data_IF_959710487573
#
_entry.id   IF_959710487573
#
_cell.length_a   1.000
_cell.length_b   1.000
_cell.length_c   1.000
_cell.angle_alpha   90.00
_cell.angle_beta   90.00
_cell.angle_gamma   90.00
#
_symmetry.space_group_name_H-M   'P 1'
#
loop_
_entity.id
_entity.type
_entity.pdbx_description
1 polymer ?
#
# COMPACT_ATOMS: atom_id res chain seq x y z
N UNK A 1 -5.19 -22.40 -5.88
CA UNK A 1 -6.15 -21.12 -5.55
C UNK A 1 -5.76 -20.28 -7.12
N UNK A 2 -7.22 -19.54 -7.63
CA UNK A 2 -7.00 -18.96 -8.63
C UNK A 2 -6.52 -17.30 -8.36
N UNK A 3 -6.28 -16.78 -9.21
CA UNK A 3 -6.47 -15.27 -9.55
C UNK A 3 -7.90 -14.55 -9.21
N UNK A 4 -7.95 -13.15 -8.96
CA UNK A 4 -9.33 -12.24 -8.47
C UNK A 4 -8.88 -11.12 -8.83
N UNK A 5 -10.41 -10.54 -9.47
CA UNK A 5 -10.90 -9.56 -9.92
C UNK A 5 -12.06 -8.66 -9.81
N UNK A 6 -12.10 -7.63 -9.56
CA UNK A 6 -13.54 -6.97 -9.21
C UNK A 6 -14.54 -7.62 -10.33
N UNK A 7 -16.14 -7.85 -9.69
CA UNK A 7 -16.77 -7.75 -10.31
C UNK A 7 -17.54 -7.17 -10.72
N UNK A 8 -17.90 -5.72 -10.50
CA UNK A 8 -18.14 -4.98 -10.85
C UNK A 8 -17.68 -3.69 -11.11
N UNK A 9 -17.31 -2.36 -11.78
CA UNK A 9 -16.94 -1.26 -11.95
C UNK A 9 -17.65 -0.81 -10.46
N UNK A 10 -16.44 0.05 -10.06
CA UNK A 10 -16.97 0.97 -8.44
C UNK A 10 -16.18 1.81 -8.65
N UNK A 11 -16.63 3.28 -8.36
CA UNK A 11 -16.20 4.79 -7.99
C UNK A 11 -16.19 5.72 -7.07
N UNK A 12 -15.15 6.12 -6.36
CA UNK A 12 -15.54 6.77 -5.14
C UNK A 12 -14.61 8.29 -5.40
N UNK A 13 -14.75 9.40 -5.00
CA UNK A 13 -14.44 10.98 -4.87
C UNK A 13 -13.82 10.92 -3.33
N UNK A 14 -12.75 11.68 -3.43
CA UNK A 14 -12.26 12.29 -2.24
C UNK A 14 -11.16 13.31 -2.65
N UNK A 15 -9.95 13.73 -1.50
CA UNK A 15 -8.81 14.39 -2.10
C UNK A 15 -7.54 13.81 -1.77
N UNK A 16 -6.78 14.36 -2.95
CA UNK A 16 -5.28 13.86 -2.42
C UNK A 16 -4.90 14.74 -1.17
N UNK A 17 -3.82 13.56 -0.26
CA UNK A 17 -3.75 13.99 1.10
C UNK A 17 -2.52 15.28 0.48
N UNK A 18 -1.51 15.34 -0.39
CA UNK A 18 -0.46 16.06 -0.59
C UNK A 18 -0.95 17.11 -1.34
N UNK A 19 -1.51 16.78 -2.53
CA UNK A 19 -1.80 17.82 -3.42
C UNK A 19 -3.05 18.65 -2.68
N UNK A 20 -3.89 18.24 -2.21
CA UNK A 20 -5.06 18.80 -1.32
C UNK A 20 -6.27 18.69 -2.45
N UNK A 21 -5.91 18.36 -4.15
CA UNK A 21 -6.48 18.37 -5.04
C UNK A 21 -7.69 17.02 -5.18
N UNK A 22 -8.89 17.67 -5.76
CA UNK A 22 -9.82 16.59 -5.74
C UNK A 22 -9.51 15.43 -6.95
N UNK A 23 -10.27 14.39 -6.25
CA UNK A 23 -9.47 13.18 -7.42
C UNK A 23 -10.89 12.11 -7.26
N UNK A 24 -10.77 11.51 -8.50
CA UNK A 24 -12.09 10.70 -8.61
C UNK A 24 -11.20 9.28 -8.84
N UNK A 25 -11.64 8.45 -8.05
CA UNK A 25 -10.77 6.91 -8.09
C UNK A 25 -11.86 6.02 -8.48
N UNK A 26 -11.83 5.24 -10.15
CA UNK A 26 -12.80 4.14 -10.50
C UNK A 26 -12.26 2.94 -10.68
N UNK A 27 -12.47 1.87 -10.06
CA UNK A 27 -11.93 0.48 -10.25
C UNK A 27 -12.67 -0.23 -11.09
N UNK A 28 -11.68 -0.77 -11.96
CA UNK A 28 -12.62 -1.80 -13.57
C UNK A 28 -12.06 -3.12 -12.88
N UNK A 29 -13.12 -3.76 -13.15
CA UNK A 29 -12.43 -5.74 -13.44
C UNK A 29 -11.05 -5.62 -14.25
N UNK A 30 -10.61 -6.55 -14.52
CA UNK A 30 -9.47 -6.81 -15.43
C UNK A 30 -9.35 -7.99 -15.98
N UNK A 31 -8.65 -8.28 -17.36
CA UNK A 31 -8.75 -9.73 -17.83
C UNK A 31 -7.45 -10.58 -16.42
N UNK A 32 -7.27 -11.90 -17.00
CA UNK A 32 -6.40 -12.98 -15.94
C UNK A 32 -4.86 -11.98 -16.89
N UNK A 33 -4.21 -11.75 -15.66
CA UNK A 33 -2.84 -11.60 -15.77
C UNK A 33 -2.30 -10.09 -16.35
N UNK A 34 -3.31 -9.00 -16.05
CA UNK A 34 -3.25 -7.99 -16.45
C UNK A 34 -2.42 -7.44 -15.63
N UNK A 35 -2.48 -7.44 -14.28
CA UNK A 35 -1.79 -7.03 -12.94
C UNK A 35 -2.44 -5.94 -12.31
N UNK A 36 -1.97 -5.19 -11.62
CA UNK A 36 -2.91 -3.90 -11.44
C UNK A 36 -1.78 -2.75 -12.11
N UNK A 37 -2.96 -1.88 -13.36
CA UNK A 37 -2.69 -0.65 -13.78
C UNK A 37 -3.49 0.09 -13.74
N UNK A 38 -2.73 1.46 -12.74
CA UNK A 38 -3.31 2.46 -13.13
C UNK A 38 -3.08 3.69 -14.65
N UNK A 39 -4.32 4.08 -14.48
CA UNK A 39 -4.75 4.90 -15.97
C UNK A 39 -4.73 6.45 -14.94
N UNK A 40 -4.31 7.66 -15.77
CA UNK A 40 -4.76 9.19 -15.71
C UNK A 40 -5.60 8.99 -16.80
N UNK A 41 -6.77 9.35 -16.70
CA UNK A 41 -7.80 9.66 -17.34
C UNK A 41 -7.92 11.29 -17.74
N UNK A 42 -7.28 11.82 -16.67
CA UNK A 42 -7.42 13.65 -16.98
C UNK A 42 -6.60 13.87 -18.02
N UNK A 43 -5.77 12.94 -18.53
CA UNK A 43 -4.63 13.49 -19.65
C UNK A 43 -4.94 12.86 -20.78
N UNK A 44 -4.52 13.33 -22.20
CA UNK A 44 -5.40 13.29 -23.15
C UNK A 44 -3.82 13.18 -24.22
N UNK A 45 -3.57 12.22 -24.96
CA UNK A 45 -3.93 10.73 -24.63
C UNK A 45 -3.71 9.87 -23.36
N UNK A 46 -4.64 9.09 -22.83
CA UNK A 46 -4.73 8.58 -21.48
C UNK A 46 -3.30 7.92 -21.27
N UNK A 47 -2.75 8.40 -19.90
CA UNK A 47 -1.15 7.20 -19.66
C UNK A 47 -1.71 5.76 -18.90
N UNK A 48 -1.25 5.00 -18.93
CA UNK A 48 -0.83 3.76 -18.15
C UNK A 48 0.14 3.70 -17.66
N UNK A 49 0.25 3.27 -16.50
CA UNK A 49 1.12 3.17 -14.84
C UNK A 49 0.60 1.84 -14.32
N UNK A 50 2.21 0.88 -15.28
CA UNK A 50 1.84 -0.72 -14.24
C UNK A 50 2.51 -0.50 -13.21
N UNK A 51 2.11 -1.27 -12.39
CA UNK A 51 2.47 -1.60 -10.41
C UNK A 51 4.27 -2.60 -10.80
N UNK A 52 4.77 -1.76 -10.65
CA UNK A 52 6.46 -2.55 -10.25
C UNK A 52 7.08 -1.88 -9.21
N UNK A 53 7.82 -2.52 -8.47
CA UNK A 53 9.04 -2.08 -7.89
C UNK A 53 9.90 -0.69 -8.54
N UNK A 54 9.86 -0.73 -9.71
CA UNK A 54 10.80 -0.17 -10.56
C UNK A 54 10.03 1.36 -11.07
N UNK A 55 9.16 0.98 -11.30
CA UNK A 55 7.96 2.12 -11.67
C UNK A 55 7.81 3.46 -10.30
N UNK A 56 7.88 3.16 -9.58
CA UNK A 56 8.21 3.80 -7.81
C UNK A 56 9.24 4.68 -8.57
N UNK A 57 9.09 5.89 -8.61
CA UNK A 57 9.91 7.07 -8.87
C UNK A 57 10.60 8.23 -7.73
N UNK A 58 9.16 7.87 -6.58
CA UNK A 58 9.16 9.09 -5.70
C UNK A 58 8.28 7.89 -4.37
N UNK A 59 9.38 8.80 -2.97
CA UNK A 59 8.95 8.08 -2.14
C UNK A 59 9.20 8.91 -0.34
N UNK A 60 8.79 10.09 -0.88
CA UNK A 60 9.08 11.08 0.37
C UNK A 60 7.27 11.17 0.90
N UNK A 61 6.90 10.74 1.92
CA UNK A 61 5.80 10.83 2.56
C UNK A 61 4.77 9.79 2.09
N UNK A 62 4.86 9.25 1.00
CA UNK A 62 4.13 8.56 -0.15
C UNK A 62 4.76 7.74 -0.96
N UNK A 63 4.24 6.52 -1.10
CA UNK A 63 4.51 5.99 -2.62
C UNK A 63 4.01 6.23 -3.69
N UNK A 64 4.88 6.66 -4.75
CA UNK A 64 4.68 7.17 -6.02
C UNK A 64 5.10 6.66 -7.01
N UNK A 65 4.28 5.81 -8.33
CA UNK A 65 4.57 5.74 -9.52
C UNK A 65 4.49 6.39 -10.12
N UNK A 66 5.84 6.33 -11.20
CA UNK A 66 5.62 7.16 -12.87
C UNK A 66 6.41 6.93 -13.82
N UNK A 67 5.99 7.65 -14.87
CA UNK A 67 6.12 7.01 -16.39
C UNK A 67 6.49 8.74 -16.79
N UNK A 68 8.50 7.93 -17.19
CA UNK A 68 9.30 9.12 -18.01
C UNK A 68 8.61 9.04 -19.23
N UNK A 69 9.54 10.05 -20.04
CA UNK A 69 9.05 10.29 -21.75
C UNK A 69 7.94 10.57 -22.33
N UNK A 70 7.06 10.69 -21.34
CA UNK A 70 5.06 11.13 -21.84
C UNK A 70 5.22 12.33 -22.81
N UNK A 71 4.97 12.26 -23.64
CA UNK A 71 4.81 13.38 -24.68
C UNK A 71 3.67 14.37 -24.59
N UNK A 72 3.52 15.52 -24.21
CA UNK A 72 2.22 16.12 -23.73
C UNK A 72 2.65 17.79 -24.48
N UNK A 73 1.23 17.71 -25.15
CA UNK A 73 1.93 19.20 -25.97
C UNK A 73 2.97 19.42 -26.85
N UNK A 74 3.65 18.04 -27.18
CA UNK A 74 5.34 18.23 -27.79
C UNK A 74 6.42 18.47 -26.94
N UNK A 75 6.37 18.51 -25.55
CA UNK A 75 6.57 18.86 -24.66
C UNK A 75 6.86 17.00 -23.61
N UNK A 76 8.33 16.60 -23.81
CA UNK A 76 8.49 15.71 -22.75
C UNK A 76 8.45 15.65 -21.61
N UNK A 77 7.74 15.20 -20.81
CA UNK A 77 7.05 15.29 -19.17
C UNK A 77 6.70 14.12 -18.45
N UNK A 78 7.45 14.17 -16.99
CA UNK A 78 7.00 12.85 -16.59
C UNK A 78 5.86 12.76 -15.93
N UNK A 79 4.74 11.65 -15.78
CA UNK A 79 3.48 11.50 -15.32
C UNK A 79 3.65 10.63 -14.05
N UNK A 80 2.63 10.90 -13.35
CA UNK A 80 2.87 10.37 -11.53
C UNK A 80 1.44 10.38 -11.31
N UNK A 81 1.59 9.11 -9.98
CA UNK A 81 0.51 9.03 -9.27
C UNK A 81 0.80 8.89 -7.97
N UNK A 82 0.70 9.83 -7.23
CA UNK A 82 0.93 9.39 -5.68
C UNK A 82 0.19 8.97 -4.73
N UNK A 83 0.61 8.19 -3.37
CA UNK A 83 -0.59 7.98 -2.66
C UNK A 83 -0.75 6.64 -2.79
N UNK A 84 -0.57 5.50 -3.50
CA UNK A 84 -0.57 4.31 -3.50
C UNK A 84 -0.89 3.37 -2.48
N UNK A 85 -0.24 3.09 -1.81
CA UNK A 85 0.04 2.62 -0.49
C UNK A 85 -1.07 2.18 -0.14
N UNK A 86 -1.93 2.96 0.26
CA UNK A 86 -3.19 2.66 0.95
C UNK A 86 -4.26 1.72 0.43
N UNK A 87 -4.04 1.87 -0.96
CA UNK A 87 -5.10 1.16 -1.78
C UNK A 87 -4.37 -0.10 -2.34
N UNK A 88 -2.94 0.17 -2.33
CA UNK A 88 -1.86 -1.55 -2.77
C UNK A 88 -2.33 -2.20 -1.69
N UNK A 89 -2.44 -2.01 -0.42
CA UNK A 89 -2.39 -3.02 0.90
C UNK A 89 -3.68 -2.96 0.96
N UNK A 90 -5.30 -2.07 0.18
CA UNK A 90 -6.30 -2.97 0.10
C UNK A 90 -6.16 -4.11 -0.56
N UNK A 91 -5.79 -3.70 -1.84
CA UNK A 91 -5.81 -4.97 -2.95
C UNK A 91 -5.23 -6.37 -2.20
N UNK A 92 -3.82 -6.32 -1.66
CA UNK A 92 -3.21 -7.09 -0.87
C UNK A 92 -3.96 -7.61 -0.11
N UNK A 93 -4.98 -6.95 0.88
CA UNK A 93 -5.78 -7.29 2.09
C UNK A 93 -7.01 -8.42 1.18
N UNK A 94 -7.47 -8.20 0.21
CA UNK A 94 -8.61 -9.06 -0.14
C UNK A 94 -8.08 -9.94 -1.13
N UNK A 95 -6.51 -9.63 -2.23
CA UNK A 95 -6.00 -10.17 -2.62
C UNK A 95 -6.01 -10.51 -4.11
N UNK A 96 -6.78 -9.10 -4.55
CA UNK A 96 -7.02 -8.75 -5.94
C UNK A 96 -5.54 -8.73 -6.57
N UNK A 97 -5.81 -9.81 -7.65
CA UNK A 97 -4.74 -9.70 -8.75
C UNK A 97 -4.75 -8.92 -9.89
N UNK A 98 -5.47 -8.49 -10.55
CA UNK A 98 -6.12 -7.98 -12.01
C UNK A 98 -6.98 -6.67 -11.56
N UNK A 99 -6.61 -5.49 -11.84
CA UNK A 99 -7.58 -4.54 -11.97
C UNK A 99 -7.14 -3.34 -12.91
N UNK A 100 -8.44 -2.37 -13.22
CA UNK A 100 -8.07 -1.13 -13.57
C UNK A 100 -8.03 0.41 -13.11
N UNK A 101 -7.60 0.63 -12.63
CA UNK A 101 -7.36 1.58 -12.16
C UNK A 101 -7.71 3.35 -12.03
N UNK A 102 -8.90 3.60 -12.91
CA UNK A 102 -8.66 5.40 -13.43
C UNK A 102 -8.75 6.25 -12.00
N UNK A 103 -7.74 7.26 -12.67
CA UNK A 103 -7.58 8.62 -11.77
C UNK A 103 -7.92 9.90 -12.16
N UNK A 104 -8.61 10.78 -11.67
CA UNK A 104 -8.40 12.57 -12.49
C UNK A 104 -7.82 13.32 -12.02
N UNK A 105 -6.56 12.76 -11.35
CA UNK A 105 -5.55 13.54 -10.94
C UNK A 105 -4.07 13.18 -10.85
N UNK A 106 -3.18 13.50 -10.01
CA UNK A 106 -1.90 12.98 -9.80
C UNK A 106 -1.83 12.11 -8.43
N UNK A 107 -2.87 12.06 -7.71
CA UNK A 107 -2.72 11.67 -6.58
C UNK A 107 -4.21 11.01 -5.78
N UNK A 108 -4.11 9.22 -5.63
CA UNK A 108 -4.92 9.03 -5.17
C UNK A 108 -5.96 9.34 -3.63
N UNK A 109 -7.26 9.24 -3.93
CA UNK A 109 -7.56 10.28 -3.00
C UNK A 109 -7.69 9.39 -1.58
N UNK A 110 -7.23 9.99 -0.28
CA UNK A 110 -6.79 9.62 0.77
C UNK A 110 -7.58 9.31 1.78
N UNK A 111 -8.93 9.17 1.22
CA UNK A 111 -10.28 9.01 2.00
C UNK A 111 -10.29 9.90 3.58
N UNK A 112 -10.22 8.01 4.60
CA UNK A 112 -10.17 8.36 5.84
C UNK A 112 -8.50 8.21 6.66
N UNK A 113 -7.99 8.39 4.98
CA UNK A 113 -6.42 8.01 5.81
C UNK A 113 -6.26 6.16 6.00
N UNK A 114 -6.84 5.75 5.92
CA UNK A 114 -6.75 4.22 6.25
C UNK A 114 -7.42 3.07 4.69
N UNK A 115 -6.87 1.92 4.73
CA UNK A 115 -6.90 1.16 3.61
C UNK A 115 -8.94 0.77 4.24
N UNK A 116 -9.43 0.98 5.11
CA UNK A 116 -10.79 0.26 4.84
C UNK A 116 -11.57 0.54 4.06
N UNK A 117 -11.74 2.41 3.46
CA UNK A 117 -12.58 2.36 2.60
C UNK A 117 -12.15 1.81 1.13
N UNK A 118 -11.09 1.55 1.20
CA UNK A 118 -10.83 0.94 -0.26
C UNK A 118 -11.47 -0.28 0.00
N UNK A 119 -11.03 -1.38 0.91
CA UNK A 119 -11.58 -2.39 0.99
C UNK A 119 -12.90 -2.45 1.47
N UNK A 120 -13.88 -1.30 1.56
CA UNK A 120 -15.21 -1.47 1.65
C UNK A 120 -15.97 -1.26 -0.04
N UNK A 121 -14.96 -0.44 -0.63
CA UNK A 121 -15.37 -0.10 -2.00
C UNK A 121 -14.91 -1.97 -3.19
N UNK A 122 -13.75 -2.59 -2.88
CA UNK A 122 -13.55 -3.84 -2.93
C UNK A 122 -14.93 -4.41 -2.93
N UNK A 123 -15.12 -4.73 -1.21
CA UNK A 123 -16.30 -5.41 -1.03
C UNK A 123 -17.44 -5.17 -2.01
N UNK A 124 -17.77 -4.42 -2.12
CA UNK A 124 -19.16 -3.52 -2.90
C UNK A 124 -18.99 -3.73 -4.22
N UNK A 125 -18.50 -3.30 -4.83
CA UNK A 125 -17.57 -4.00 -6.20
C UNK A 125 -18.05 -5.92 -6.48
N UNK A 126 -17.75 -6.27 -5.24
CA UNK A 126 -17.61 -7.53 -5.70
C UNK A 126 -16.49 -8.34 -5.91
N UNK A 127 -16.14 -9.57 -5.51
CA UNK A 127 -14.30 -10.24 -6.04
C UNK A 127 -15.40 -11.47 -6.48
N UNK A 128 -14.74 -11.52 -7.56
CA UNK A 128 -14.86 -12.60 -9.00
C UNK A 128 -13.66 -12.80 -9.17
N UNK A 129 -13.34 -14.07 -9.32
CA UNK A 129 -12.29 -15.46 -9.15
C UNK A 129 -12.54 -15.61 -10.59
N UNK A 130 -11.29 -15.53 -11.24
CA UNK A 130 -10.67 -16.19 -12.36
C UNK A 130 -10.12 -17.20 -12.72
N UNK A 131 -10.29 -17.96 -14.28
CA UNK A 131 -10.03 -19.02 -14.64
C UNK A 131 -7.99 -19.29 -14.74
N UNK A 132 -7.63 -18.78 -14.27
CA UNK A 132 -5.71 -18.39 -13.91
C UNK A 132 -5.46 -18.80 -12.68
N UNK A 133 -4.55 -19.64 -12.44
CA UNK A 133 -3.66 -20.05 -11.58
C UNK A 133 -2.87 -18.52 -10.22
N UNK A 134 -2.81 -18.24 -9.60
CA UNK A 134 -3.06 -17.01 -8.82
C UNK A 134 -1.19 -17.39 -8.42
N UNK A 135 -0.39 -16.67 -8.43
CA UNK A 135 1.17 -16.68 -8.30
C UNK A 135 1.57 -15.71 -7.48
N UNK A 136 2.38 -16.32 -6.55
CA UNK A 136 3.04 -16.00 -5.50
C UNK A 136 4.51 -15.96 -5.57
N UNK A 137 5.03 -14.80 -4.57
CA UNK A 137 6.58 -14.61 -4.91
C UNK A 137 6.97 -15.15 -3.51
N UNK A 138 8.06 -16.76 -3.61
CA UNK A 138 8.25 -17.15 -2.39
C UNK A 138 9.53 -17.20 -2.27
N UNK A 139 9.92 -16.71 -1.23
CA UNK A 139 11.26 -15.76 -0.59
C UNK A 139 12.33 -16.87 0.01
N UNK A 140 13.34 -17.64 -0.93
CA UNK A 140 14.46 -18.78 -0.70
C UNK A 140 15.74 -18.35 0.24
N UNK A 141 15.91 -16.84 -0.31
CA UNK A 141 17.26 -16.68 0.95
C UNK A 141 16.81 -15.44 1.20
N UNK A 142 17.39 -14.84 2.39
CA UNK A 142 17.41 -14.34 3.18
C UNK A 142 18.36 -12.57 2.33
N UNK A 143 17.12 -11.38 2.32
CA UNK A 143 17.76 -10.27 1.73
C UNK A 143 17.21 -9.39 2.44
N UNK A 144 18.81 -8.32 2.97
CA UNK A 144 18.22 -7.03 3.72
C UNK A 144 19.24 -5.90 2.90
N UNK A 145 18.35 -4.67 3.43
CA UNK A 145 18.80 -3.68 3.06
C UNK A 145 18.29 -2.65 4.45
N UNK A 146 19.69 -1.30 4.25
CA UNK A 146 19.75 -1.00 5.44
C UNK A 146 19.94 0.41 4.97
N UNK A 147 19.50 1.70 5.58
CA UNK A 147 20.32 3.18 5.49
C UNK A 147 20.96 3.79 6.94
N UNK A 148 21.61 4.66 6.43
CA UNK A 148 22.48 5.45 7.13
C UNK A 148 21.81 6.17 8.57
N UNK A 149 20.44 6.22 8.43
CA UNK A 149 19.30 6.61 9.91
C UNK A 149 19.42 5.46 11.03
N UNK A 150 19.62 3.99 10.22
CA UNK A 150 19.62 2.70 11.00
C UNK A 150 18.28 1.96 11.19
N UNK A 151 17.70 2.49 9.44
CA UNK A 151 16.49 2.31 9.64
C UNK A 151 17.26 0.53 8.68
N UNK A 152 16.22 -0.64 8.71
CA UNK A 152 16.52 -2.02 8.17
C UNK A 152 15.17 -2.58 7.82
N UNK A 153 15.48 -3.22 6.32
CA UNK A 153 13.92 -3.46 5.98
C UNK A 153 14.93 -5.36 5.88
N UNK A 154 14.12 -6.20 5.71
CA UNK A 154 14.53 -8.08 5.17
C UNK A 154 13.29 -8.91 4.98
N UNK A 155 13.84 -9.19 3.98
CA UNK A 155 12.73 -11.11 3.86
C UNK A 155 13.81 -12.35 4.29
N UNK A 156 12.87 -12.85 4.58
CA UNK A 156 13.80 -14.23 5.08
C UNK A 156 12.53 -15.47 4.78
N UNK A 157 12.88 -16.82 4.50
CA UNK A 157 12.01 -18.10 3.84
C UNK A 157 11.47 -18.13 4.92
N UNK A 158 9.99 -18.61 5.16
CA UNK A 158 8.66 -18.13 5.94
C UNK A 158 7.87 -19.37 4.82
N UNK A 159 6.81 -20.35 5.95
CA UNK A 159 5.44 -20.67 4.88
C UNK A 159 4.44 -20.27 5.54
N UNK A 160 4.14 -19.28 4.91
CA UNK A 160 3.19 -18.00 5.24
C UNK A 160 3.97 -16.63 4.64
N UNK A 161 2.78 -15.16 5.30
CA UNK A 161 3.09 -14.40 5.20
C UNK A 161 3.46 -13.33 7.04
N UNK A 162 4.48 -13.34 7.34
CA UNK A 162 4.64 -13.05 8.36
C UNK A 162 5.44 -11.32 8.26
N UNK A 163 5.15 -10.18 8.98
CA UNK A 163 5.89 -9.21 9.30
C UNK A 163 5.87 -8.89 10.61
N UNK A 164 6.98 -8.58 10.81
CA UNK A 164 7.58 -7.79 12.13
C UNK A 164 7.48 -6.27 11.86
N UNK A 165 7.09 -5.73 12.34
CA UNK A 165 7.65 -4.03 12.10
C UNK A 165 8.12 -3.15 13.52
N UNK A 166 8.97 -2.74 13.81
CA UNK A 166 8.93 -1.41 14.84
C UNK A 166 9.16 -0.28 14.61
N UNK A 167 8.71 0.72 15.03
CA UNK A 167 8.66 2.07 15.03
C UNK A 167 9.56 2.52 15.92
N UNK A 168 10.57 3.62 16.22
CA UNK A 168 10.81 4.86 17.19
C UNK A 168 10.40 5.80 17.03
N UNK A 169 9.37 6.78 17.29
CA UNK A 169 9.48 8.07 17.65
C UNK A 169 9.93 8.79 19.00
N UNK A 170 10.87 9.70 18.93
CA UNK A 170 11.04 10.69 20.09
C UNK A 170 10.04 11.72 20.23
N UNK A 171 8.87 11.13 20.97
CA UNK A 171 7.59 12.06 20.80
C UNK A 171 6.69 11.44 22.26
N UNK A 172 5.81 12.37 22.94
CA UNK A 172 5.21 11.98 24.07
C UNK A 172 4.09 10.75 23.57
N UNK A 173 3.33 10.90 22.43
CA UNK A 173 2.32 10.51 21.58
C UNK A 173 2.88 8.75 21.65
N UNK A 174 3.93 7.99 21.76
CA UNK A 174 4.90 7.21 21.53
C UNK A 174 4.70 6.38 22.86
N UNK A 175 4.81 7.68 23.65
CA UNK A 175 5.70 6.60 25.25
C UNK A 175 4.40 5.57 26.12
N UNK A 176 3.15 5.81 25.55
CA UNK A 176 1.85 4.99 25.78
C UNK A 176 1.62 3.59 24.92
N UNK A 177 2.22 3.75 23.49
CA UNK A 177 1.80 2.98 22.83
C UNK A 177 2.80 1.44 21.93
N UNK A 178 2.16 1.11 21.58
CA UNK A 178 3.05 -0.54 21.18
C UNK A 178 4.11 -0.27 20.38
N UNK A 179 5.49 0.30 19.90
CA UNK A 179 6.35 0.25 19.03
C UNK A 179 6.72 -0.48 18.08
N UNK A 180 6.17 -2.54 18.68
CA UNK A 180 6.31 -3.31 17.63
C UNK A 180 4.81 -3.99 17.34
N UNK A 181 5.21 -4.31 16.23
CA UNK A 181 3.91 -5.20 16.10
C UNK A 181 4.76 -7.02 15.24
N UNK A 182 3.48 -7.75 15.58
CA UNK A 182 3.87 -9.12 14.38
C UNK A 182 2.28 -9.60 14.03
N UNK A 183 2.30 -9.35 11.99
CA UNK A 183 1.58 -10.02 12.10
C UNK A 183 1.22 -10.76 11.14
N UNK A 184 0.91 -12.40 11.49
CA UNK A 184 0.54 -13.40 10.49
C UNK A 184 -0.66 -12.82 9.38
N UNK A 185 -0.07 -12.91 8.29
CA UNK A 185 -1.33 -11.94 7.24
C UNK A 185 -2.24 -13.18 6.65
N UNK A 186 -2.95 -12.85 6.91
CA UNK A 186 -4.57 -13.23 5.90
C UNK A 186 -5.85 -12.47 5.63
N UNK A 187 -6.56 -12.24 5.23
CA UNK A 187 -7.60 -11.40 4.69
C UNK A 187 -8.13 -10.86 6.35
N UNK A 188 -8.51 -12.04 6.94
CA UNK A 188 -9.09 -12.27 8.05
C UNK A 188 -8.15 -11.16 9.63
N UNK A 189 -6.50 -11.29 9.88
CA UNK A 189 -5.89 -10.72 10.48
C UNK A 189 -5.29 -9.12 10.21
N UNK A 190 -5.31 -9.19 8.83
CA UNK A 190 -5.10 -7.68 8.17
C UNK A 190 -7.02 -6.82 8.32
N UNK A 191 -7.58 -7.21 8.23
CA UNK A 191 -9.06 -6.55 8.18
C UNK A 191 -9.18 -6.37 10.18
N UNK A 192 -8.85 -7.00 10.75
CA UNK A 192 -9.43 -7.11 12.25
C UNK A 192 -7.65 -6.02 12.75
N UNK A 193 -6.67 -5.90 12.31
CA UNK A 193 -5.63 -5.56 12.86
C UNK A 193 -5.07 -4.19 12.58
N UNK A 194 -5.19 -4.16 10.96
CA UNK A 194 -4.00 -3.21 10.63
C UNK A 194 -4.82 -2.14 9.66
N UNK A 195 -6.11 -2.66 8.74
CA UNK A 195 -6.90 -1.47 7.56
C UNK A 195 -7.24 -0.82 8.43
N UNK A 196 -7.48 -0.64 9.30
CA UNK A 196 -8.51 0.68 10.00
C UNK A 196 -7.76 1.60 10.86
N UNK A 197 -5.94 1.32 10.88
CA UNK A 197 -4.74 2.44 11.07
C UNK A 197 -4.81 3.40 9.86
N UNK A 198 -4.81 4.86 10.83
CA UNK A 198 -5.04 5.86 10.09
C UNK A 198 -3.39 6.47 9.67
N UNK A 199 -3.06 6.72 8.81
CA UNK A 199 -1.99 8.02 8.48
C UNK A 199 -1.70 8.91 9.81
N UNK A 200 -0.50 9.08 10.05
CA UNK A 200 -0.37 10.21 11.01
C UNK A 200 0.66 11.47 10.34
N UNK A 201 0.70 12.52 11.05
CA UNK A 201 2.02 13.49 11.15
C UNK A 201 1.72 14.72 12.04
N UNK A 202 2.61 14.80 12.42
CA UNK A 202 3.61 16.19 13.25
C UNK A 202 2.81 17.35 12.94
N UNK A 203 2.40 18.26 14.33
CA UNK A 203 2.17 19.39 13.03
C UNK A 203 2.94 20.24 13.43
N UNK A 204 4.17 20.51 14.29
CA UNK A 204 5.70 21.28 13.81
C UNK A 204 5.89 21.15 12.32
N UNK A 205 5.68 20.11 11.90
CA UNK A 205 5.58 19.69 10.09
C UNK A 205 5.52 20.19 8.71
N UNK A 206 3.83 20.70 9.45
CA UNK A 206 3.14 21.13 8.26
C UNK A 206 3.44 22.67 7.83
N UNK A 207 4.16 23.77 8.22
CA UNK A 207 4.83 24.48 7.48
C UNK A 207 5.77 24.45 6.74
N UNK A 208 6.70 23.41 7.05
CA UNK A 208 7.64 23.33 5.99
C UNK A 208 7.13 22.13 4.93
N UNK A 209 6.07 21.04 5.22
CA UNK A 209 5.35 20.17 4.38
C UNK A 209 4.69 21.04 3.45
N UNK A 210 3.95 22.44 3.57
CA UNK A 210 3.09 23.16 3.24
C UNK A 210 3.93 24.08 2.03
N UNK A 211 4.90 24.41 2.46
CA UNK A 211 6.21 25.40 1.32
C UNK A 211 6.35 24.11 0.37
N UNK A 212 6.65 23.00 0.34
CA UNK A 212 7.33 22.24 -0.54
C UNK A 212 5.79 21.57 -0.97
N UNK A 213 4.69 22.09 -0.86
CA UNK A 213 3.39 21.92 -1.60
C UNK A 213 3.12 20.51 -1.35
N UNK A 214 3.47 19.72 -0.06
CA UNK A 214 2.96 18.50 0.22
C UNK A 214 1.31 18.69 1.77
N UNK A 215 0.93 17.87 2.18
CA UNK A 215 0.04 17.70 2.83
C UNK A 215 -1.05 19.03 2.80
N UNK A 216 -0.89 19.47 1.70
CA UNK A 216 -2.14 20.61 1.36
C UNK A 216 -3.85 20.22 1.63
N UNK A 217 -3.95 18.76 1.33
CA UNK A 217 -5.65 18.21 2.01
C UNK A 217 -5.21 17.51 3.36
N UNK A 218 -4.19 17.48 4.41
CA UNK A 218 -4.35 16.69 5.43
C UNK A 218 -5.34 17.69 6.41
N UNK A 219 -6.14 16.84 7.10
CA UNK A 219 -6.58 16.96 8.22
C UNK A 219 -6.89 15.98 9.12
N UNK A 220 -7.60 16.20 10.74
CA UNK A 220 -8.17 15.69 11.43
C UNK A 220 -8.73 14.43 11.18
N UNK A 221 -9.55 14.45 9.82
CA UNK A 221 -10.67 13.70 9.60
C UNK A 221 -10.24 12.53 8.61
N UNK A 222 -8.90 13.04 8.07
CA UNK A 222 -7.80 12.04 7.10
C UNK A 222 -6.51 11.45 7.50
N UNK A 223 -6.28 12.03 8.54
CA UNK A 223 -4.55 11.77 9.41
C UNK A 223 -4.85 11.90 10.84
N UNK A 224 -3.95 11.26 12.18
CA UNK A 224 -3.85 11.50 13.47
C UNK A 224 -2.53 12.53 12.90
N UNK A 225 -3.42 13.84 13.73
CA UNK A 225 -2.51 14.94 14.04
C UNK A 225 -1.47 14.87 15.21
N UNK A 226 -0.43 15.17 15.35
CA UNK A 226 0.77 14.49 16.78
C UNK A 226 1.39 16.33 17.03
N UNK A 227 0.67 16.77 18.09
CA UNK A 227 1.43 18.28 18.90
C UNK A 227 2.47 17.91 19.46
N UNK A 228 3.19 18.76 20.07
CA UNK A 228 3.81 18.78 21.33
C UNK A 228 3.52 17.86 22.82
N UNK A 229 2.16 17.85 22.48
CA UNK A 229 1.80 17.05 23.77
C UNK A 229 0.87 15.82 23.18
N UNK A 230 0.48 15.59 22.12
CA UNK A 230 0.30 14.31 21.92
C UNK A 230 -0.62 14.11 20.37
N UNK A 231 -1.73 13.40 20.81
CA UNK A 231 -2.83 13.37 19.71
C UNK A 231 -3.97 14.26 19.50
N UNK A 232 -3.72 15.27 18.46
CA UNK A 232 -4.89 16.39 18.62
C UNK A 232 -6.23 15.79 18.01
N UNK A 233 -6.41 14.76 17.74
CA UNK A 233 -7.98 14.07 17.57
C UNK A 233 -8.84 14.00 18.66
N UNK A 234 -9.82 14.30 18.59
CA UNK A 234 -10.82 14.11 20.24
C UNK A 234 -11.14 13.36 19.92
N UNK A 235 -11.49 12.13 18.85
CA UNK A 235 -11.75 10.50 19.27
C UNK A 235 -10.64 9.72 19.52
N UNK A 236 -9.61 10.17 19.61
CA UNK A 236 -8.20 9.92 20.39
C UNK A 236 -7.67 8.67 19.03
N UNK A 237 -7.03 7.87 19.33
CA UNK A 237 -6.70 6.66 18.42
C UNK A 237 -8.21 5.63 18.47
N UNK A 238 -7.82 5.12 17.25
CA UNK A 238 -8.84 3.80 17.30
C UNK A 238 -8.24 2.43 17.63
N UNK A 239 -6.77 2.10 17.74
CA UNK A 239 -6.53 1.15 18.84
C UNK A 239 -5.10 1.97 19.40
N UNK A 240 -4.67 1.46 20.81
CA UNK A 240 -3.29 1.89 21.20
C UNK A 240 -2.29 1.60 20.74
N UNK A 241 -2.15 0.80 19.47
CA UNK A 241 -0.68 0.32 18.91
C UNK A 241 -1.24 1.14 17.45
N UNK A 242 -2.22 2.17 16.88
CA UNK A 242 -2.38 2.15 16.00
C UNK A 242 -1.47 2.62 14.72
N UNK A 243 -0.16 3.54 15.52
CA UNK A 243 0.78 3.87 14.72
C UNK A 243 1.99 2.68 13.93
N UNK A 244 1.84 1.74 14.70
CA UNK A 244 2.71 1.04 14.50
C UNK A 244 1.91 0.01 13.63
N UNK A 245 0.31 -0.45 13.76
CA UNK A 245 -0.41 -0.84 12.40
C UNK A 245 -0.58 0.10 11.49
N UNK A 246 -0.40 1.03 11.30
CA UNK A 246 -0.14 1.95 10.00
C UNK A 246 0.73 1.53 9.24
N UNK A 247 2.00 1.57 10.01
CA UNK A 247 3.22 1.27 9.48
C UNK A 247 3.17 -0.49 8.53
N UNK A 248 2.78 -1.09 9.38
CA UNK A 248 2.85 -2.54 8.92
C UNK A 248 1.18 -2.27 7.58
N UNK A 249 0.45 -1.50 7.70
CA UNK A 249 -0.56 -1.38 6.41
C UNK A 249 0.12 -0.77 5.25
N UNK A 250 0.98 0.30 5.80
CA UNK A 250 1.95 1.17 4.47
C UNK A 250 2.80 -0.20 3.27
N UNK A 251 3.81 -0.81 4.71
CA UNK A 251 4.64 -1.86 4.10
C UNK A 251 3.60 -3.05 3.20
N UNK A 252 2.45 -3.42 4.20
CA UNK A 252 1.99 -4.04 3.19
C UNK A 252 1.62 -3.89 1.73
N UNK A 253 1.35 -2.60 1.36
CA UNK A 253 0.64 -2.16 0.40
C UNK A 253 2.35 -1.60 -0.52
N UNK A 254 3.38 -1.39 0.21
CA UNK A 254 4.36 -0.99 -0.81
C UNK A 254 5.20 -2.47 -1.04
N UNK A 255 5.11 -3.95 -0.24
CA UNK A 255 5.22 -5.20 -0.93
C UNK A 255 4.95 -5.25 -1.98
N UNK A 256 3.14 -5.09 -1.87
CA UNK A 256 2.75 -5.20 -3.08
C UNK A 256 2.66 -4.77 -4.55
N UNK A 257 3.56 -4.13 -4.34
CA UNK A 257 4.08 -3.64 -6.16
C UNK A 257 5.18 -4.66 -6.73
N UNK A 258 5.44 -5.76 -5.97
CA UNK A 258 6.22 -6.95 -6.62
C UNK A 258 4.93 -7.33 -7.59
N UNK A 259 3.77 -7.20 -7.69
CA UNK A 259 2.47 -7.49 -7.80
C UNK A 259 1.92 -9.19 -7.57
N UNK A 260 2.39 -9.45 -7.03
CA UNK A 260 2.43 -10.90 -6.22
C UNK A 260 2.38 -10.87 -4.71
N UNK A 261 1.36 -11.56 -4.24
CA UNK A 261 1.76 -11.88 -2.98
C UNK A 261 2.88 -12.58 -2.18
N UNK A 262 3.25 -12.26 -1.25
CA UNK A 262 4.40 -12.66 -0.90
C UNK A 262 4.31 -13.90 0.19
N UNK A 263 5.39 -15.05 0.11
CA UNK A 263 5.19 -16.02 1.31
C UNK A 263 7.01 -15.92 1.30
N UNK A 264 6.68 -15.74 2.94
CA UNK A 264 8.01 -15.10 3.24
C UNK A 264 8.09 -14.51 4.75
N UNK A 265 9.22 -14.03 5.51
CA UNK A 265 8.80 -13.09 6.52
C UNK A 265 9.66 -11.70 6.13
N UNK A 266 9.23 -11.16 6.52
CA UNK A 266 9.22 -9.41 6.15
C UNK A 266 9.31 -9.11 7.51
N UNK A 267 10.91 -8.61 7.91
CA UNK A 267 11.08 -7.47 9.26
C UNK A 267 11.46 -6.46 8.95
N UNK A 268 11.40 -4.99 9.80
CA UNK A 268 11.46 -3.84 9.27
C UNK A 268 11.28 -3.09 10.98
N UNK A 269 12.52 -2.63 10.85
CA UNK A 269 13.08 -1.34 11.87
C UNK A 269 13.02 -0.13 11.39
N UNK A 270 12.23 0.79 12.27
CA UNK A 270 12.67 2.37 10.99
C UNK A 270 12.34 2.67 9.91
N UNK A 271 11.82 1.45 8.92
CA UNK A 271 11.37 2.08 7.74
C UNK A 271 10.27 2.14 7.08
N UNK A 272 10.25 2.71 6.32
CA UNK A 272 9.18 3.58 5.31
C UNK A 272 9.40 3.06 3.83
N UNK A 273 8.96 4.03 3.14
CA UNK A 273 8.30 3.58 1.21
C UNK A 273 9.39 3.65 0.54
N UNK A 274 10.93 4.05 0.80
CA UNK A 274 11.92 4.18 0.05
C UNK A 274 13.29 2.72 0.64
N UNK A 275 13.11 2.50 1.79
CA UNK A 275 13.59 1.62 2.34
C UNK A 275 12.62 0.30 1.89
N UNK A 276 11.37 0.13 1.78
CA UNK A 276 10.65 -0.58 1.69
C UNK A 276 10.56 -1.40 -0.46
N UNK A 277 10.52 -0.33 -1.06
CA UNK A 277 11.26 -0.67 -2.31
C UNK A 277 12.90 -0.44 -2.43
N UNK A 278 13.36 0.20 -1.88
CA UNK A 278 15.02 -0.58 -1.97
C UNK A 278 15.13 -2.19 -1.98
N UNK A 279 14.43 -3.08 -1.14
CA UNK A 279 14.55 -4.23 -0.71
C UNK A 279 13.75 -5.00 -1.85
N UNK A 280 12.57 -4.49 -2.19
CA UNK A 280 12.25 -5.50 -3.69
C UNK A 280 12.75 -5.05 -4.72
N UNK A 281 13.73 -3.67 -4.85
CA UNK A 281 14.33 -3.77 -5.73
C UNK A 281 15.38 -4.81 -5.84
N UNK A 282 16.51 -5.18 -4.46
CA UNK A 282 17.75 -5.77 -4.11
C UNK A 282 16.85 -6.95 -3.69
N UNK A 283 15.69 -8.13 -4.07
CA UNK A 283 14.99 -8.98 -4.34
C UNK A 283 15.32 -9.43 -5.62
N UNK A 284 14.45 -8.35 -6.47
CA UNK A 284 14.34 -8.80 -7.22
C UNK A 284 16.02 -8.39 -8.53
N UNK A 285 16.94 -7.84 -8.01
CA UNK A 285 18.17 -8.16 -8.70
C UNK A 285 18.77 -9.57 -7.99
N UNK A 286 18.10 -10.22 -7.06
CA UNK A 286 19.22 -11.63 -7.30
C UNK A 286 17.83 -12.88 -7.17
N UNK A 287 17.82 -13.13 -8.40
CA UNK A 287 16.86 -13.82 -8.68
C UNK A 287 16.97 -15.96 -8.28
N UNK A 288 17.93 -15.90 -7.29
CA UNK A 288 18.48 -17.28 -6.84
C UNK A 288 17.56 -16.82 -5.13
N UNK A 289 17.29 -15.77 -5.06
CA UNK A 289 16.45 -15.47 -3.79
C UNK A 289 14.93 -15.37 -3.67
N UNK A 290 14.53 -16.03 -4.75
CA UNK A 290 13.17 -16.19 -4.81
C UNK A 290 12.77 -17.34 -6.23
N UNK A 291 11.59 -17.84 -6.14
CA UNK A 291 11.11 -18.57 -6.94
C UNK A 291 9.31 -17.84 -7.13
N UNK A 292 8.67 -17.93 -8.64
CA UNK A 292 7.21 -17.85 -8.52
C UNK A 292 6.68 -19.35 -8.48
N UNK A 293 5.38 -19.20 -7.41
CA UNK A 293 4.81 -20.76 -7.19
C UNK A 293 3.59 -20.36 -7.50
N UNK A 294 2.51 -21.42 -7.86
CA UNK A 294 1.38 -21.75 -7.69
C UNK A 294 1.07 -22.84 -6.69
N UNK A 295 -0.50 -22.81 -6.56
CA UNK A 295 -1.34 -23.46 -6.03
C UNK A 295 -2.36 -24.23 -6.67
N UNK A 296 -2.46 -26.27 -6.16
CA UNK A 296 -3.65 -26.17 -7.22
C UNK A 296 -4.93 -25.86 -6.04
N UNK A 297 -5.00 -25.84 -4.84
CA UNK A 297 -6.12 -26.03 -3.92
C UNK A 297 -5.90 -24.76 -3.04
N UNK A 298 -6.93 -24.38 -2.38
CA UNK A 298 -7.02 -23.11 -1.39
C UNK A 298 -6.20 -23.59 0.00
N UNK A 299 -6.62 -24.65 0.01
CA UNK A 299 -6.17 -25.53 0.94
C UNK A 299 -4.25 -25.77 1.45
N UNK A 300 -3.79 -25.65 0.43
CA UNK A 300 -2.57 -26.23 0.25
C UNK A 300 -1.57 -24.43 0.31
N UNK A 301 -2.45 -23.79 -0.04
CA UNK A 301 -1.85 -22.29 0.30
C UNK A 301 -1.81 -21.62 1.83
N UNK A 302 -0.25 -21.42 1.80
CA UNK A 302 0.34 -21.00 3.36
C UNK A 302 -0.71 -19.29 3.28
N UNK A 303 -0.73 -18.77 2.45
CA UNK A 303 -2.07 -17.39 2.97
C UNK A 303 -3.44 -17.78 2.49
N UNK A 304 -4.31 -17.05 2.99
CA UNK A 304 -5.42 -17.14 3.76
C UNK A 304 -6.18 -15.95 3.25
N UNK A 305 -6.96 -15.81 2.15
CA UNK A 305 -7.86 -15.10 1.76
C UNK A 305 -9.42 -15.12 2.08
N UNK A 306 -10.38 -14.77 2.79
CA UNK A 306 -11.25 -14.59 2.48
C UNK A 306 -12.37 -14.60 1.77
N UNK A 307 -13.37 -15.48 1.53
CA UNK A 307 -14.57 -15.98 0.76
C UNK A 307 -14.96 -14.68 0.42
N UNK A 308 -15.01 -14.63 -1.07
CA UNK A 308 -16.03 -13.08 -2.22
C UNK A 308 -17.14 -12.99 -1.70
N UNK A 309 -17.89 -13.74 -0.23
CA UNK A 309 -19.27 -13.52 -0.12
C UNK A 309 -19.53 -12.96 0.86
N UNK A 310 -18.51 -12.66 2.11
CA UNK A 310 -18.38 -12.31 3.59
C UNK A 310 -17.54 -11.65 4.11
N UNK A 311 -17.02 -10.12 4.27
CA UNK A 311 -16.34 -9.50 5.85
C UNK A 311 -17.45 -8.44 5.86
N UNK A 312 -18.47 -8.13 6.09
CA UNK A 312 -19.23 -6.73 6.86
C UNK A 312 -19.32 -7.35 8.38
#
# INVERSE_FOLDING_TARGET
MNQRTLANTIKAKGIGLHTGHESILTLHPAPVDTGIVFRRIDLTPVVELCVHPETVGETTLCTTIVKDGVIKDGVESRVKIATIEHLMSAFAGVGIDNVYIDVTSDEVPIMDGSASHFIFLIQSAGVQIQDAPKKFIRILKSVKVENDQGGTASFSPYEGFRLNFSISFDHPAFSSTAEKMTLEFSSTSYYKEVSRARTFGFFKDMEMLRKKNLALGASLGNAIGLDDQGVMNKEGLRNKDEFVRHKILDAVGDLYMLGHPIIGEFTAHKSGHSLNNQLLRALLAQPDAFEVVTFNSDDETPIKYGSSKVLL
#
